data_IF_405666001451
#
_entry.id   IF_405666001451
#
_cell.length_a   1.000
_cell.length_b   1.000
_cell.length_c   1.000
_cell.angle_alpha   90.00
_cell.angle_beta   90.00
_cell.angle_gamma   90.00
#
_symmetry.space_group_name_H-M   'P 1'
#
loop_
_entity.id
_entity.type
_entity.pdbx_description
1 polymer ?
#
# COMPACT_ATOMS: atom_id res chain seq x y z
N UNK A 1 3.71 28.95 8.24
CA UNK A 1 5.28 28.15 7.62
C UNK A 1 4.60 26.57 8.83
N UNK A 2 4.45 25.62 8.19
CA UNK A 2 4.23 24.57 9.32
C UNK A 2 5.71 23.73 9.50
N UNK A 3 5.83 23.53 10.84
CA UNK A 3 7.55 23.07 10.85
C UNK A 3 7.16 21.60 10.11
N UNK A 4 8.02 21.04 9.68
CA UNK A 4 8.68 19.80 8.50
C UNK A 4 9.03 19.05 9.24
N UNK A 5 9.39 18.26 10.45
CA UNK A 5 9.57 17.07 11.29
C UNK A 5 10.86 16.61 10.93
N UNK A 6 12.03 17.69 11.04
CA UNK A 6 13.28 17.39 10.61
C UNK A 6 13.45 16.00 10.74
N UNK A 7 13.27 14.67 11.49
CA UNK A 7 13.19 13.66 11.90
C UNK A 7 12.44 12.45 10.82
N UNK A 8 11.53 13.60 9.63
CA UNK A 8 10.86 12.58 8.56
C UNK A 8 11.93 12.84 7.43
N UNK A 9 12.04 14.20 7.42
CA UNK A 9 13.55 14.60 6.23
C UNK A 9 14.78 14.32 6.61
N UNK A 10 15.52 14.31 7.83
CA UNK A 10 16.72 12.94 7.85
C UNK A 10 17.00 11.72 7.38
N UNK A 11 15.46 11.02 7.91
CA UNK A 11 15.28 9.34 7.44
C UNK A 11 15.14 9.64 5.84
N UNK A 12 14.32 10.23 5.23
CA UNK A 12 14.12 10.38 3.78
C UNK A 12 15.79 10.32 2.72
N UNK A 13 16.36 10.98 3.30
CA UNK A 13 17.46 11.47 2.77
C UNK A 13 18.59 10.13 3.08
N UNK A 14 18.69 9.37 4.00
CA UNK A 14 19.38 8.05 4.49
C UNK A 14 19.21 7.20 3.19
N UNK A 15 17.87 7.25 3.04
CA UNK A 15 17.60 5.75 2.02
C UNK A 15 17.47 6.24 0.57
N UNK A 16 17.28 7.69 0.59
CA UNK A 16 17.29 8.43 -0.64
C UNK A 16 16.18 8.59 -1.56
N UNK A 17 15.04 8.56 -0.46
CA UNK A 17 14.21 8.53 -0.95
C UNK A 17 13.23 10.38 -0.56
N UNK A 18 12.35 10.79 -2.10
CA UNK A 18 11.13 12.02 -1.92
C UNK A 18 10.44 11.87 -1.29
N UNK A 19 9.55 12.53 -0.45
CA UNK A 19 8.54 13.06 -0.51
C UNK A 19 7.53 13.90 -2.00
N UNK A 20 6.74 12.94 -2.26
CA UNK A 20 5.75 13.20 -3.30
C UNK A 20 4.18 13.31 -2.31
N UNK A 21 4.01 14.33 -2.55
CA UNK A 21 1.96 14.80 -2.18
C UNK A 21 1.26 14.35 -3.13
N UNK A 22 0.26 13.47 -2.33
CA UNK A 22 -0.77 12.94 -3.26
C UNK A 22 -2.12 13.91 -2.87
N UNK A 23 -3.12 13.88 -3.43
CA UNK A 23 -4.37 13.97 -3.03
C UNK A 23 -4.82 13.00 -1.73
N UNK A 24 -5.55 13.61 -0.88
CA UNK A 24 -5.47 12.69 0.34
C UNK A 24 -7.28 12.00 0.49
N UNK A 25 -7.23 12.09 -1.01
CA UNK A 25 -8.73 11.13 -0.68
C UNK A 25 -8.17 9.43 -0.67
N UNK A 26 -9.29 8.64 -0.50
CA UNK A 26 -9.62 6.81 0.13
C UNK A 26 -8.60 6.11 -1.75
N UNK A 27 -8.31 7.10 -2.10
CA UNK A 27 -7.85 6.31 -3.78
C UNK A 27 -6.25 6.13 -3.21
N UNK A 28 -5.74 6.72 -2.80
CA UNK A 28 -4.51 6.83 -2.08
C UNK A 28 -3.30 6.01 -1.83
N UNK A 29 -4.01 5.01 -1.19
CA UNK A 29 -3.43 3.49 -1.50
C UNK A 29 -2.92 3.11 -2.74
N UNK A 30 -4.08 2.83 -3.09
CA UNK A 30 -4.38 2.42 -4.77
C UNK A 30 -3.77 2.97 -5.97
N UNK A 31 -3.60 3.94 -5.90
CA UNK A 31 -2.33 4.84 -6.42
C UNK A 31 -1.23 4.15 -6.49
N UNK A 32 -1.04 4.31 -5.16
CA UNK A 32 0.40 3.74 -4.66
C UNK A 32 0.92 2.43 -5.60
N UNK A 33 0.20 1.36 -5.24
CA UNK A 33 0.30 0.18 -5.65
C UNK A 33 0.21 0.67 -7.36
N UNK A 34 -0.43 1.41 -7.66
CA UNK A 34 -0.78 1.62 -9.22
C UNK A 34 0.81 1.69 -9.73
N UNK A 35 1.33 3.13 -9.34
CA UNK A 35 2.54 3.58 -9.55
C UNK A 35 3.61 3.08 -8.95
N UNK A 36 4.09 1.96 -8.69
CA UNK A 36 4.73 1.32 -8.20
C UNK A 36 4.60 0.19 -9.23
N UNK A 37 3.40 -0.62 -9.49
CA UNK A 37 3.36 -1.72 -10.28
C UNK A 37 3.08 -1.33 -11.32
N UNK A 38 2.92 -0.24 -12.03
CA UNK A 38 2.76 0.46 -13.28
C UNK A 38 3.42 1.57 -14.02
N UNK A 39 4.29 2.00 -12.84
CA UNK A 39 5.03 3.59 -13.09
C UNK A 39 3.90 4.64 -13.38
N UNK A 40 2.63 4.23 -13.22
CA UNK A 40 1.62 5.32 -13.01
C UNK A 40 0.46 5.14 -12.21
N UNK A 41 -0.11 6.68 -11.48
CA UNK A 41 -1.20 6.47 -10.77
C UNK A 41 -2.57 6.34 -11.18
N UNK A 42 -2.90 6.16 -12.32
CA UNK A 42 -3.91 6.27 -13.46
C UNK A 42 -4.56 4.76 -13.03
N UNK A 43 -3.70 3.90 -13.32
CA UNK A 43 -4.25 2.38 -13.24
C UNK A 43 -4.66 2.04 -11.99
N UNK A 44 -5.19 2.93 -10.77
CA UNK A 44 -5.14 2.61 -9.12
C UNK A 44 -7.08 2.36 -9.43
N UNK A 45 -7.80 2.27 -10.25
CA UNK A 45 -9.16 1.38 -10.06
C UNK A 45 -8.67 0.22 -10.50
N UNK A 46 -8.02 -0.05 -11.52
CA UNK A 46 -7.31 -1.91 -11.90
C UNK A 46 -7.01 -2.41 -10.94
N UNK A 47 -5.68 -1.82 -10.18
CA UNK A 47 -5.33 -2.05 -8.99
C UNK A 47 -6.12 -2.61 -7.54
N UNK A 48 -7.04 -1.44 -7.35
CA UNK A 48 -7.98 -1.93 -6.68
C UNK A 48 -9.33 -3.05 -6.94
N UNK A 49 -9.95 -3.22 -8.16
CA UNK A 49 -10.25 -4.26 -8.64
C UNK A 49 -9.36 -5.76 -8.57
N UNK A 50 -8.29 -5.61 -8.75
CA UNK A 50 -7.09 -6.79 -8.49
C UNK A 50 -7.13 -7.61 -7.21
N UNK A 51 -7.25 -6.21 -6.35
CA UNK A 51 -6.90 -6.76 -4.51
C UNK A 51 -8.22 -6.84 -4.28
N UNK A 52 -9.39 -6.81 -4.70
CA UNK A 52 -10.79 -6.84 -4.01
C UNK A 52 -10.93 -8.25 -4.78
N UNK A 53 -10.61 -8.89 -5.86
CA UNK A 53 -11.06 -10.20 -6.41
C UNK A 53 -9.87 -10.99 -5.70
N UNK A 54 -8.78 -10.22 -5.30
CA UNK A 54 -7.67 -11.21 -4.27
C UNK A 54 -8.39 -11.87 -3.06
N UNK A 55 -9.19 -10.54 -2.19
CA UNK A 55 -9.73 -10.78 -0.75
C UNK A 55 -11.57 -11.60 -1.38
N UNK A 56 -11.18 -11.73 -2.66
CA UNK A 56 -12.92 -12.65 -2.63
C UNK A 56 -12.28 -14.02 -2.94
N UNK A 57 -11.49 -14.22 -3.81
CA UNK A 57 -11.04 -15.57 -4.32
C UNK A 57 -10.34 -16.11 -2.89
N UNK A 58 -9.33 -15.44 -2.09
CA UNK A 58 -8.60 -16.08 -1.12
C UNK A 58 -9.34 -16.01 0.17
N UNK A 59 -10.49 -15.81 0.19
CA UNK A 59 -11.25 -15.19 1.81
C UNK A 59 -10.77 -15.56 3.11
N UNK A 60 -10.26 -17.15 3.29
CA UNK A 60 -9.80 -17.88 4.20
C UNK A 60 -7.97 -17.17 4.92
N UNK A 61 -7.97 -16.65 3.66
CA UNK A 61 -6.52 -16.06 4.26
C UNK A 61 -6.06 -14.92 5.19
N UNK A 62 -7.56 -13.99 5.03
CA UNK A 62 -8.00 -12.56 5.28
C UNK A 62 -8.77 -12.48 6.31
N UNK A 63 -10.06 -13.59 6.27
CA UNK A 63 -11.49 -13.08 7.35
C UNK A 63 -10.73 -13.20 8.72
N UNK A 64 -9.90 -14.09 9.40
CA UNK A 64 -9.84 -13.80 10.41
C UNK A 64 -9.09 -12.58 11.14
N UNK A 65 -8.83 -11.64 10.30
CA UNK A 65 -8.12 -10.19 10.45
C UNK A 65 -9.04 -9.09 10.12
N UNK A 66 -10.41 -9.21 10.11
CA UNK A 66 -11.29 -8.40 9.49
C UNK A 66 -12.59 -8.52 10.65
N UNK A 67 -12.69 -7.10 11.68
CA UNK A 67 -13.23 -7.52 12.84
C UNK A 67 -15.01 -7.32 12.42
N UNK A 68 -15.54 -7.43 10.73
CA UNK A 68 -16.89 -7.36 10.40
C UNK A 68 -17.40 -8.47 9.43
N UNK A 69 -18.34 -8.74 9.00
CA UNK A 69 -18.80 -9.56 8.06
C UNK A 69 -17.73 -9.67 6.85
N UNK A 70 -17.15 -10.53 6.34
CA UNK A 70 -16.35 -10.39 5.27
C UNK A 70 -17.15 -10.49 3.88
N UNK A 71 -17.66 -10.64 4.09
CA UNK A 71 -18.86 -10.39 3.31
C UNK A 71 -19.19 -8.92 2.85
N UNK A 72 -18.82 -8.23 3.82
CA UNK A 72 -19.65 -6.33 3.91
C UNK A 72 -18.18 -5.83 3.59
N UNK A 73 -17.10 -6.38 3.96
CA UNK A 73 -15.70 -6.08 4.24
C UNK A 73 -15.39 -5.77 2.33
N UNK A 74 -15.10 -6.63 1.94
CA UNK A 74 -14.90 -7.12 0.14
C UNK A 74 -15.14 -5.92 -0.65
N UNK A 75 -16.68 -5.34 0.08
CA UNK A 75 -18.34 -4.74 -0.80
C UNK A 75 -17.92 -3.08 -1.11
N UNK A 76 -17.57 -3.38 0.54
CA UNK A 76 -16.55 -1.80 1.17
C UNK A 76 -15.30 -1.28 0.24
N UNK A 77 -14.24 -2.33 0.06
CA UNK A 77 -13.26 -2.15 -0.32
C UNK A 77 -13.59 -1.99 -2.01
N UNK A 78 -14.48 -2.46 -2.84
CA UNK A 78 -14.49 -2.21 -4.04
C UNK A 78 -14.97 -0.86 -4.26
N UNK A 79 -15.19 -0.06 -3.50
CA UNK A 79 -15.78 0.97 -3.51
C UNK A 79 -15.11 1.99 -3.84
N UNK A 80 -14.98 2.61 -4.88
CA UNK A 80 -13.94 4.26 -4.98
C UNK A 80 -13.98 5.40 -4.32
N UNK A 81 -12.74 5.89 -3.59
CA UNK A 81 -12.42 6.67 -2.36
C UNK A 81 -13.00 6.20 -1.26
N UNK A 82 -12.60 4.88 -1.04
CA UNK A 82 -12.85 4.06 0.28
C UNK A 82 -11.24 3.30 0.52
N UNK A 83 -10.94 3.85 2.10
CA UNK A 83 -9.66 3.83 2.26
C UNK A 83 -9.30 2.00 2.26
N UNK A 84 -7.61 2.09 1.81
CA UNK A 84 -7.59 0.60 2.35
C UNK A 84 -6.48 0.29 3.35
N UNK A 85 -6.46 -0.98 4.03
CA UNK A 85 -6.18 -1.09 5.38
C UNK A 85 -4.80 -2.06 4.93
N UNK A 86 -4.33 -2.60 6.28
CA UNK A 86 -3.22 -3.47 6.47
C UNK A 86 -3.72 -4.82 5.43
N UNK A 87 -4.69 -5.25 5.22
CA UNK A 87 -5.09 -6.32 4.55
C UNK A 87 -5.40 -6.15 3.26
N UNK A 88 -5.62 -4.73 2.84
CA UNK A 88 -5.49 -4.62 1.48
C UNK A 88 -4.39 -4.46 0.88
N UNK A 89 -3.57 -4.33 1.39
CA UNK A 89 -1.82 -4.22 1.38
C UNK A 89 -1.46 -5.92 1.51
N UNK A 90 -1.42 -6.70 2.36
CA UNK A 90 -1.40 -7.84 2.30
C UNK A 90 -2.10 -8.86 1.00
N UNK A 91 -3.06 -8.29 0.73
CA UNK A 91 -3.43 -9.04 -0.60
C UNK A 91 -2.92 -7.99 -1.64
N UNK A 92 -2.77 -7.18 -1.58
CA UNK A 92 -2.01 -6.54 -2.98
C UNK A 92 -0.21 -7.53 -3.12
N UNK A 93 0.02 -7.58 -1.75
CA UNK A 93 1.77 -8.46 -1.97
C UNK A 93 1.13 -9.47 -2.40
N UNK A 94 0.14 -10.47 -2.39
CA UNK A 94 -0.08 -11.80 -2.42
C UNK A 94 -0.45 -11.98 -3.82
N UNK A 95 -1.09 -10.81 -4.49
CA UNK A 95 -1.89 -10.61 -6.15
C UNK A 95 -0.52 -10.22 -6.50
N UNK A 96 0.44 -9.46 -6.61
CA UNK A 96 1.43 -9.20 -6.89
C UNK A 96 2.77 -9.67 -7.14
N UNK A 97 2.27 -10.81 -5.65
CA UNK A 97 3.50 -11.27 -5.65
C UNK A 97 4.76 -10.63 -5.65
N UNK A 98 4.39 -9.49 -4.97
CA UNK A 98 5.03 -8.48 -4.24
C UNK A 98 5.88 -8.01 -2.93
N UNK A 99 7.10 -7.69 -2.76
CA UNK A 99 7.63 -7.57 -1.38
C UNK A 99 7.09 -5.81 -0.90
N UNK A 100 6.23 -5.54 0.14
CA UNK A 100 5.78 -4.13 0.31
C UNK A 100 6.41 -3.95 1.87
N UNK A 101 6.68 -2.83 1.10
CA UNK A 101 7.88 -2.33 2.35
C UNK A 101 6.97 -0.47 2.83
N UNK A 102 6.59 -0.41 3.89
CA UNK A 102 6.27 0.84 4.53
C UNK A 102 6.80 1.17 5.57
N UNK A 103 7.16 2.38 5.02
CA UNK A 103 7.73 3.65 6.06
C UNK A 103 6.86 4.11 6.98
N UNK A 104 6.91 4.20 8.32
CA UNK A 104 5.89 4.80 8.54
C UNK A 104 6.86 6.06 9.45
N UNK A 105 5.75 7.35 10.15
CA UNK A 105 5.89 8.12 11.20
C UNK A 105 6.31 8.10 12.51
N UNK A 106 6.05 6.39 12.85
CA UNK A 106 6.20 5.78 14.19
C UNK A 106 7.52 6.01 14.27
N UNK A 107 7.72 6.37 15.73
CA UNK A 107 9.20 6.47 16.14
C UNK A 107 10.03 4.71 16.53
N UNK A 108 9.53 3.73 17.29
CA UNK A 108 9.51 2.50 17.22
C UNK A 108 9.00 1.73 16.19
N UNK A 109 8.35 1.91 15.16
CA UNK A 109 7.85 0.65 13.36
C UNK A 109 8.20 1.45 12.68
N UNK A 110 9.52 2.02 12.28
CA UNK A 110 9.62 3.10 11.17
C UNK A 110 9.29 2.13 9.73
N UNK A 111 9.53 1.09 9.93
CA UNK A 111 9.87 0.12 8.37
C UNK A 111 9.02 -0.78 8.71
N UNK A 112 8.03 -1.44 7.81
CA UNK A 112 7.35 -2.61 7.87
C UNK A 112 7.23 -3.10 7.07
N UNK A 113 7.25 -4.58 6.71
CA UNK A 113 7.54 -5.32 5.01
C UNK A 113 6.32 -6.33 5.58
N UNK A 114 5.68 -6.20 4.27
CA UNK A 114 4.92 -7.49 4.28
C UNK A 114 5.34 -8.33 3.01
N UNK A 115 5.37 -9.51 3.19
CA UNK A 115 5.95 -10.66 2.59
C UNK A 115 4.52 -11.06 1.74
N UNK A 116 4.91 -11.89 0.57
CA UNK A 116 4.02 -12.27 -0.24
C UNK A 116 3.82 -13.72 0.27
N UNK A 117 2.51 -14.50 0.69
CA UNK A 117 2.07 -15.47 2.08
C UNK A 117 2.00 -17.21 0.15
N UNK A 118 3.34 -16.45 -0.35
CA UNK A 118 3.11 -17.49 -1.34
C UNK A 118 1.73 -18.23 -1.72
N UNK A 119 1.99 -17.45 -3.23
CA UNK A 119 2.24 -18.35 -4.47
C UNK A 119 3.47 -17.94 -5.39
N UNK A 120 3.45 -19.51 -5.93
CA UNK A 120 5.15 -19.18 -6.29
C UNK A 120 5.01 -18.20 -7.60
N UNK A 121 5.76 -17.92 -7.63
CA UNK A 121 6.27 -16.78 -8.76
C UNK A 121 6.21 -17.54 -10.04
N UNK A 122 5.33 -16.53 -10.48
CA UNK A 122 5.01 -17.67 -12.24
C UNK A 122 5.98 -16.10 -12.69
N UNK A 123 7.59 -17.10 -13.05
CA UNK A 123 8.67 -15.70 -13.75
C UNK A 123 8.93 -15.48 -13.98
N UNK A 124 9.59 -14.80 -13.29
CA UNK A 124 10.75 -13.38 -14.25
C UNK A 124 10.62 -12.31 -13.66
N UNK A 125 9.90 -11.72 -12.79
CA UNK A 125 9.68 -9.97 -12.55
C UNK A 125 10.58 -9.67 -11.39
N UNK A 126 11.79 -8.63 -11.12
CA UNK A 126 11.92 -8.82 -9.82
C UNK A 126 10.89 -8.05 -9.27
N UNK A 127 11.62 -8.35 -7.86
CA UNK A 127 10.62 -8.46 -6.48
C UNK A 127 10.37 -6.06 -6.59
N UNK A 128 9.99 -6.12 -6.98
CA UNK A 128 9.23 -4.69 -6.74
C UNK A 128 9.12 -4.50 -5.42
N UNK A 129 9.51 -3.37 -4.79
CA UNK A 129 9.36 -3.02 -3.33
C UNK A 129 8.54 -1.87 -3.22
N UNK A 130 7.12 -2.19 -2.78
CA UNK A 130 6.48 -0.97 -3.10
C UNK A 130 6.71 -0.29 -1.39
N UNK A 131 6.42 1.27 -1.46
CA UNK A 131 7.04 1.91 -0.30
C UNK A 131 5.85 3.12 -0.37
N UNK A 132 5.12 2.76 1.07
CA UNK A 132 4.29 3.78 1.48
C UNK A 132 4.26 4.58 2.55
N UNK A 133 4.15 5.72 2.95
CA UNK A 133 3.93 6.35 4.28
C UNK A 133 2.85 6.92 4.63
N UNK A 134 2.84 6.49 5.74
CA UNK A 134 1.42 7.32 6.11
C UNK A 134 1.88 8.76 7.72
N UNK A 135 0.91 9.65 7.04
CA UNK A 135 1.05 10.82 8.25
C UNK A 135 -0.11 10.87 8.92
N UNK A 136 -0.30 10.70 10.45
CA UNK A 136 -1.01 10.98 11.09
C UNK A 136 -1.74 12.05 11.17
N UNK A 137 -2.40 12.57 9.93
CA UNK A 137 -3.67 13.69 9.85
C UNK A 137 -3.72 14.03 8.06
N UNK A 138 -4.52 12.58 7.71
CA UNK A 138 -4.52 13.29 6.37
C UNK A 138 -3.64 13.93 5.46
N UNK A 139 -3.18 13.71 5.30
CA UNK A 139 -1.81 13.83 4.22
C UNK A 139 -1.31 12.26 4.04
N UNK A 140 -0.84 11.84 2.73
CA UNK A 140 -0.10 10.75 2.33
C UNK A 140 0.95 11.13 1.26
N UNK A 141 2.04 10.83 1.33
CA UNK A 141 2.98 11.23 1.24
C UNK A 141 3.74 9.61 0.76
N UNK A 142 4.75 9.70 -0.77
CA UNK A 142 4.80 8.83 -1.79
C UNK A 142 6.46 8.77 -2.04
N UNK A 143 6.96 8.03 -2.22
CA UNK A 143 8.27 7.75 -2.28
C UNK A 143 8.67 6.95 -3.45
N UNK A 144 9.33 7.35 -4.57
CA UNK A 144 10.05 6.43 -5.64
C UNK A 144 11.28 6.44 -5.36
N UNK A 145 11.99 5.07 -6.02
CA UNK A 145 13.49 5.25 -6.07
C UNK A 145 13.91 6.42 -7.55
N UNK A 146 15.13 7.00 -8.00
CA UNK A 146 15.40 7.45 -9.07
C UNK A 146 15.76 6.29 -9.86
#
# INVERSE_FOLDING_TARGET
IKAKSFIVFSRLNVYGLYEVKVSGDGNCQFRALSDQMYKSPEYHKHVRKDIVKQLKDYRSLYEGYVPMKYKRYYKKMAKSGEWGDHVTLQAAADKFAAKICLLTSFRDTCFIEIMPRSQAPKRGKSNSIVQLHWFRRRRMIWKTFS
#
